data_IF_424072929636
#
_entry.id   IF_424072929636
#
_cell.length_a   1.000
_cell.length_b   1.000
_cell.length_c   1.000
_cell.angle_alpha   90.00
_cell.angle_beta   90.00
_cell.angle_gamma   90.00
#
_symmetry.space_group_name_H-M   'P 1'
#
loop_
_entity.id
_entity.type
_entity.pdbx_description
1 polymer ?
#
# COMPACT_ATOMS: atom_id res chain seq x y z
N UNK A 1 46.89 46.38 15.53
CA UNK A 1 47.97 45.41 16.12
C UNK A 1 47.66 44.00 15.37
N UNK A 2 47.92 43.85 14.28
CA UNK A 2 49.80 42.66 14.13
C UNK A 2 49.15 41.13 14.52
N UNK A 3 49.20 40.37 13.91
CA UNK A 3 50.08 39.14 13.65
C UNK A 3 49.28 37.93 15.06
N UNK A 4 49.40 36.51 15.16
CA UNK A 4 49.69 35.94 13.90
C UNK A 4 49.64 34.24 14.56
N UNK A 5 49.77 33.27 13.77
CA UNK A 5 50.41 31.67 13.81
C UNK A 5 49.37 30.87 14.95
N UNK A 6 48.80 29.67 14.37
CA UNK A 6 49.02 28.72 13.86
C UNK A 6 49.45 27.34 14.40
N UNK A 7 48.74 26.58 14.07
CA UNK A 7 48.73 24.65 13.58
C UNK A 7 49.81 24.30 14.83
N UNK A 8 49.45 22.85 15.05
CA UNK A 8 50.57 21.63 14.59
C UNK A 8 49.11 20.02 15.28
N UNK A 9 49.41 20.06 13.94
CA UNK A 9 48.78 18.40 13.88
C UNK A 9 50.00 17.52 14.60
N UNK A 10 49.85 16.63 15.52
CA UNK A 10 50.02 15.40 15.77
C UNK A 10 49.95 13.70 15.22
N UNK A 11 50.09 13.74 14.25
CA UNK A 11 50.14 11.75 13.97
C UNK A 11 50.56 11.18 15.14
N UNK A 12 50.62 10.48 15.61
CA UNK A 12 51.30 8.78 16.06
C UNK A 12 50.53 7.75 15.30
N UNK A 13 51.71 7.19 14.99
CA UNK A 13 51.93 5.76 14.28
C UNK A 13 51.91 4.91 15.65
N UNK A 14 52.37 3.42 14.57
CA UNK A 14 51.78 1.99 15.52
C UNK A 14 53.25 1.79 16.41
N UNK A 15 52.79 0.38 17.20
CA UNK A 15 54.35 -0.44 17.64
C UNK A 15 52.92 -1.78 17.77
N UNK A 16 53.51 -2.48 16.82
CA UNK A 16 52.62 -4.13 17.04
C UNK A 16 53.86 -4.77 17.93
N UNK A 17 53.23 -5.83 18.67
CA UNK A 17 53.50 -7.33 19.84
C UNK A 17 52.82 -8.37 18.36
N UNK A 18 53.47 -9.38 18.25
CA UNK A 18 53.40 -10.15 18.02
C UNK A 18 53.78 -11.14 19.59
N UNK A 19 52.56 -12.27 19.37
CA UNK A 19 52.86 -13.19 20.29
C UNK A 19 52.35 -14.71 19.34
N UNK A 20 53.37 -15.56 19.13
CA UNK A 20 52.67 -16.77 18.36
C UNK A 20 52.61 -18.16 19.67
N UNK A 21 51.43 -18.83 19.24
CA UNK A 21 51.46 -19.67 20.41
C UNK A 21 50.77 -21.09 19.75
N UNK A 22 52.14 -21.98 19.09
CA UNK A 22 51.85 -22.94 18.66
C UNK A 22 51.06 -23.96 19.57
N UNK A 23 50.01 -24.94 19.23
CA UNK A 23 49.02 -26.00 19.65
C UNK A 23 49.23 -26.77 18.55
N UNK A 24 49.60 -28.23 18.64
CA UNK A 24 49.55 -29.35 17.91
C UNK A 24 48.07 -30.00 17.55
N UNK A 25 48.04 -30.56 16.18
CA UNK A 25 46.82 -30.99 16.03
C UNK A 25 46.99 -32.65 16.61
N UNK A 26 45.28 -33.02 16.61
CA UNK A 26 45.64 -34.36 16.42
C UNK A 26 43.44 -34.78 15.65
N UNK A 27 44.38 -35.38 14.74
CA UNK A 27 43.02 -35.83 13.92
C UNK A 27 41.59 -36.54 14.00
N UNK A 28 40.82 -35.94 14.28
CA UNK A 28 39.77 -37.38 14.00
C UNK A 28 38.80 -36.91 13.08
N UNK A 29 38.98 -38.24 12.03
CA UNK A 29 37.39 -37.86 10.50
C UNK A 29 35.92 -37.65 11.08
N UNK A 30 35.34 -37.22 10.62
CA UNK A 30 34.21 -37.17 11.04
C UNK A 30 32.98 -37.32 9.31
N UNK A 31 32.17 -38.32 9.35
CA UNK A 31 31.69 -38.09 7.92
C UNK A 31 31.07 -36.94 7.13
N UNK A 32 31.58 -37.11 5.89
CA UNK A 32 31.18 -36.15 4.82
C UNK A 32 29.82 -36.25 4.58
N UNK A 33 28.73 -35.07 4.57
CA UNK A 33 27.88 -35.09 4.02
C UNK A 33 27.81 -33.80 3.64
N UNK A 34 27.68 -33.35 2.35
CA UNK A 34 27.40 -32.58 1.86
C UNK A 34 26.12 -31.14 1.76
N UNK A 35 26.96 -29.86 2.06
CA UNK A 35 25.33 -28.98 2.17
C UNK A 35 25.09 -28.14 0.96
N UNK A 36 23.75 -27.75 0.49
CA UNK A 36 23.83 -26.41 -0.19
C UNK A 36 22.94 -25.87 0.72
N UNK A 37 23.14 -24.26 0.67
CA UNK A 37 22.60 -23.36 0.45
C UNK A 37 21.43 -22.97 1.38
N UNK A 38 21.52 -21.74 2.04
CA UNK A 38 21.07 -21.53 3.12
C UNK A 38 19.83 -20.55 1.99
N UNK A 39 18.47 -20.42 1.79
CA UNK A 39 17.42 -19.98 1.62
C UNK A 39 17.18 -18.87 2.15
N UNK A 40 16.76 -18.02 2.24
CA UNK A 40 16.28 -16.80 3.65
C UNK A 40 14.53 -17.53 3.36
N UNK A 41 14.07 -16.80 4.85
CA UNK A 41 13.33 -17.19 5.19
C UNK A 41 11.82 -16.88 4.23
N UNK A 42 11.06 -17.39 3.31
CA UNK A 42 9.99 -17.61 2.65
C UNK A 42 9.01 -17.86 4.25
N UNK A 43 7.96 -16.78 4.49
CA UNK A 43 6.47 -16.83 4.87
C UNK A 43 5.80 -17.94 4.12
N UNK A 44 6.12 -19.12 5.21
CA UNK A 44 4.90 -20.62 4.31
C UNK A 44 3.37 -19.75 4.41
N UNK A 45 2.98 -19.60 3.02
CA UNK A 45 1.88 -18.87 2.79
C UNK A 45 0.96 -19.97 3.24
N UNK A 46 -0.21 -20.08 4.30
CA UNK A 46 -1.07 -21.06 4.57
C UNK A 46 -1.71 -21.54 3.70
N UNK A 47 -1.40 -22.49 2.68
CA UNK A 47 -2.44 -23.17 1.34
C UNK A 47 -4.13 -23.03 1.85
N UNK A 48 -4.80 -21.75 1.60
CA UNK A 48 -5.95 -21.97 1.48
C UNK A 48 -6.99 -22.79 1.20
N UNK A 49 -7.19 -23.95 1.30
CA UNK A 49 -7.58 -25.30 0.87
C UNK A 49 -8.81 -25.01 0.01
N UNK A 50 -9.87 -23.97 -0.15
CA UNK A 50 -11.30 -24.20 -0.85
C UNK A 50 -11.07 -22.41 -1.53
N UNK A 51 -12.33 -22.51 -2.30
CA UNK A 51 -12.80 -20.99 -3.12
C UNK A 51 -13.45 -20.30 -1.91
N UNK A 52 -13.28 -18.91 -1.20
CA UNK A 52 -13.86 -17.98 -0.57
C UNK A 52 -15.57 -18.43 -0.23
N UNK A 53 -15.87 -18.59 1.28
CA UNK A 53 -17.08 -18.59 1.32
C UNK A 53 -18.01 -17.30 0.86
N UNK A 54 -19.18 -17.54 0.53
CA UNK A 54 -20.28 -16.25 0.23
C UNK A 54 -20.38 -15.72 2.20
N UNK A 55 -20.35 -14.49 2.33
CA UNK A 55 -20.50 -14.01 3.36
C UNK A 55 -21.60 -14.13 4.06
N UNK A 56 -23.13 -14.61 3.67
CA UNK A 56 -24.27 -14.91 4.39
C UNK A 56 -23.83 -15.94 4.56
N UNK A 57 -22.79 -17.10 4.70
CA UNK A 57 -22.75 -18.19 4.96
C UNK A 57 -21.61 -18.42 6.46
N UNK A 58 -20.74 -16.57 6.64
CA UNK A 58 -19.97 -16.32 7.72
C UNK A 58 -20.85 -15.93 8.87
N UNK A 59 -22.23 -15.65 8.72
CA UNK A 59 -22.52 -14.83 9.75
C UNK A 59 -22.55 -15.47 11.23
N UNK A 60 -22.73 -16.29 11.12
CA UNK A 60 -23.24 -17.11 12.51
C UNK A 60 -24.48 -16.63 13.29
N UNK A 61 -24.65 -17.01 14.14
CA UNK A 61 -26.11 -16.85 14.49
C UNK A 61 -26.05 -15.71 16.00
N UNK A 62 -25.25 -15.30 16.59
CA UNK A 62 -24.37 -14.60 17.76
C UNK A 62 -25.10 -13.06 17.01
N UNK A 63 -25.17 -12.20 18.41
CA UNK A 63 -24.98 -10.38 17.64
C UNK A 63 -23.04 -10.59 17.86
N UNK A 64 -23.19 -9.85 16.77
CA UNK A 64 -21.42 -9.26 16.57
C UNK A 64 -21.44 -7.98 16.17
N UNK A 65 -20.71 -7.23 17.17
CA UNK A 65 -19.48 -5.91 17.20
C UNK A 65 -18.03 -5.90 16.79
N UNK A 66 -18.59 -5.41 15.59
CA UNK A 66 -17.13 -5.28 14.58
C UNK A 66 -16.75 -3.02 14.51
N UNK A 67 -15.39 -3.24 14.96
CA UNK A 67 -14.84 -1.84 14.90
C UNK A 67 -14.32 -1.74 13.64
N UNK A 68 -14.28 -1.01 12.75
CA UNK A 68 -13.59 -0.76 11.66
C UNK A 68 -12.52 0.41 12.04
N UNK A 69 -11.18 -0.03 12.20
CA UNK A 69 -10.15 1.43 12.67
C UNK A 69 -9.60 1.58 11.48
N UNK A 70 -9.56 2.96 11.49
CA UNK A 70 -7.77 3.47 10.27
C UNK A 70 -6.95 4.61 10.64
N UNK A 71 -5.86 4.27 10.72
CA UNK A 71 -4.79 5.05 11.21
C UNK A 71 -5.31 6.51 10.60
N UNK A 72 -5.55 7.23 8.88
CA UNK A 72 -5.87 8.03 8.09
C UNK A 72 -7.59 8.14 7.65
N UNK A 73 -7.92 8.64 8.10
CA UNK A 73 -9.78 8.59 7.21
C UNK A 73 -10.26 10.08 6.62
N UNK A 74 -9.23 10.71 6.05
CA UNK A 74 -9.71 12.06 5.34
C UNK A 74 -9.62 12.15 4.21
N UNK A 75 -10.01 11.04 3.01
CA UNK A 75 -9.92 10.92 1.57
C UNK A 75 -11.14 10.29 1.44
N UNK A 76 -11.27 10.26 -0.25
CA UNK A 76 -12.28 9.59 -0.78
C UNK A 76 -12.58 8.41 -0.30
N UNK A 77 -11.48 7.21 -0.82
CA UNK A 77 -10.59 6.11 -0.77
C UNK A 77 -10.86 5.25 0.73
N UNK A 78 -10.95 6.45 2.02
CA UNK A 78 -10.96 5.46 3.12
C UNK A 78 -12.91 5.85 3.08
N UNK A 79 -13.06 6.97 3.05
CA UNK A 79 -14.82 7.12 2.97
C UNK A 79 -15.84 5.75 2.01
N UNK A 80 -15.07 5.53 1.11
CA UNK A 80 -15.63 4.33 0.12
C UNK A 80 -15.18 3.05 1.01
N UNK A 81 -13.82 3.04 1.67
CA UNK A 81 -13.56 1.66 2.34
C UNK A 81 -14.87 1.59 3.77
N UNK A 82 -14.90 2.27 4.31
CA UNK A 82 -16.35 2.38 5.38
C UNK A 82 -16.92 1.90 4.62
N UNK A 83 -17.88 1.96 3.68
CA UNK A 83 -19.02 1.95 3.14
C UNK A 83 -19.02 0.71 2.30
N UNK A 84 -17.74 0.24 2.23
CA UNK A 84 -17.58 -1.23 1.26
C UNK A 84 -17.65 -2.37 2.66
N UNK A 85 -17.16 -2.16 3.72
CA UNK A 85 -16.90 -3.02 5.00
C UNK A 85 -18.70 -3.18 5.55
N UNK A 86 -19.32 -2.04 5.28
CA UNK A 86 -20.30 -1.99 5.93
C UNK A 86 -21.72 -2.54 4.68
N UNK A 87 -21.18 -2.48 3.82
CA UNK A 87 -21.91 -2.84 2.87
C UNK A 87 -21.73 -4.87 2.77
N UNK A 88 -20.57 -4.91 2.14
CA UNK A 88 -20.20 -6.38 2.55
C UNK A 88 -21.01 -7.52 3.90
N UNK A 89 -21.00 -6.72 5.24
CA UNK A 89 -21.34 -7.33 6.40
C UNK A 89 -22.95 -7.21 6.64
N UNK A 90 -23.25 -6.23 5.75
CA UNK A 90 -25.35 -5.83 5.47
C UNK A 90 -25.63 -7.36 5.39
N UNK A 91 -24.91 -8.43 4.10
CA UNK A 91 -25.77 -9.76 4.71
C UNK A 91 -26.08 -10.43 5.60
N UNK A 92 -25.31 -10.08 6.98
CA UNK A 92 -25.34 -10.60 8.29
C UNK A 92 -25.91 -9.57 9.19
N UNK A 93 -27.46 -10.35 9.57
CA UNK A 93 -28.24 -9.37 10.02
C UNK A 93 -28.04 -9.36 11.72
N UNK A 94 -27.18 -9.79 12.39
CA UNK A 94 -26.85 -9.71 13.45
C UNK A 94 -25.35 -9.45 13.64
N UNK A 95 -24.47 -8.69 12.97
CA UNK A 95 -23.54 -7.72 12.36
C UNK A 95 -23.69 -6.23 12.81
N UNK A 96 -23.15 -5.26 13.44
CA UNK A 96 -23.41 -3.91 14.04
C UNK A 96 -21.57 -3.41 13.90
N UNK A 97 -21.25 -2.52 12.97
CA UNK A 97 -20.79 -1.99 12.37
C UNK A 97 -20.12 -0.45 12.80
N UNK A 98 -19.11 -0.07 13.81
CA UNK A 98 -18.55 0.92 14.23
C UNK A 98 -17.29 1.34 13.48
N UNK A 99 -17.63 2.89 13.09
CA UNK A 99 -15.62 3.46 12.38
C UNK A 99 -15.38 4.43 13.67
N UNK A 100 -14.01 4.35 13.42
CA UNK A 100 -13.10 5.52 14.23
C UNK A 100 -11.97 5.35 13.22
N UNK A 101 -11.29 6.74 13.39
CA UNK A 101 -10.06 7.13 13.05
C UNK A 101 -9.51 8.06 13.07
N UNK A 102 -7.81 8.08 13.55
CA UNK A 102 -6.63 8.55 14.30
C UNK A 102 -6.34 9.34 13.84
N UNK A 103 -7.01 10.40 12.89
CA UNK A 103 -5.90 11.68 12.00
C UNK A 103 -4.43 11.12 12.23
N UNK A 104 -3.87 10.55 11.70
CA UNK A 104 -2.44 9.88 11.01
C UNK A 104 -1.83 9.81 12.47
N UNK A 105 -2.25 9.61 13.74
CA UNK A 105 -1.53 10.23 14.88
C UNK A 105 -1.72 7.99 15.40
N UNK A 106 -0.31 7.81 15.51
CA UNK A 106 -0.44 6.28 16.53
C UNK A 106 -0.41 6.29 17.83
N UNK A 107 -0.61 6.73 18.22
CA UNK A 107 -1.08 6.79 19.77
C UNK A 107 -2.72 7.09 20.19
N UNK A 108 -3.90 7.67 19.37
CA UNK A 108 -4.59 7.71 19.15
C UNK A 108 -5.14 6.36 18.63
N UNK A 109 -4.39 5.95 17.19
CA UNK A 109 -5.04 4.27 16.75
C UNK A 109 -4.76 3.71 17.73
N UNK A 110 -3.63 3.43 18.56
CA UNK A 110 -3.72 2.23 19.86
C UNK A 110 -4.82 2.65 20.88
N UNK A 111 -5.36 3.88 21.23
CA UNK A 111 -5.96 4.80 21.89
C UNK A 111 -7.43 3.36 21.47
N UNK A 112 -7.99 3.92 19.98
CA UNK A 112 -9.20 3.26 19.75
C UNK A 112 -8.91 1.55 20.00
N UNK A 113 -8.21 1.07 19.55
CA UNK A 113 -7.70 -0.33 19.36
C UNK A 113 -7.96 -1.11 20.48
N UNK A 114 -7.49 -0.26 21.64
CA UNK A 114 -7.46 -0.85 23.35
C UNK A 114 -8.81 -0.69 23.51
N UNK A 115 -9.17 0.57 23.33
CA UNK A 115 -11.09 1.38 23.94
C UNK A 115 -12.05 0.29 23.73
N UNK A 116 -11.68 -0.35 22.17
CA UNK A 116 -13.12 -1.22 21.42
C UNK A 116 -12.98 -2.43 21.90
N UNK A 117 -11.72 -3.07 22.09
CA UNK A 117 -11.29 -3.94 22.97
C UNK A 117 -11.64 -4.39 24.25
N UNK A 118 -11.46 -3.30 25.28
CA UNK A 118 -12.43 -2.99 26.89
C UNK A 118 -13.84 -2.80 26.59
N UNK A 119 -14.32 -2.98 25.75
CA UNK A 119 -16.00 -2.81 25.38
C UNK A 119 -16.63 -3.64 24.64
N UNK A 120 -15.39 -4.43 24.90
CA UNK A 120 -16.14 -5.91 24.31
C UNK A 120 -16.64 -5.98 22.69
N UNK A 121 -15.90 -5.55 21.88
CA UNK A 121 -16.29 -5.87 20.56
C UNK A 121 -15.58 -7.00 19.90
N UNK A 122 -16.24 -8.01 19.18
CA UNK A 122 -16.08 -9.18 19.01
C UNK A 122 -14.90 -8.95 18.39
N UNK A 123 -14.75 -8.04 17.52
CA UNK A 123 -13.74 -8.23 16.30
C UNK A 123 -13.19 -6.39 15.85
N UNK A 124 -11.35 -6.10 15.60
CA UNK A 124 -11.49 -5.50 14.72
C UNK A 124 -10.85 -5.63 13.80
N UNK A 125 -11.39 -4.91 12.66
CA UNK A 125 -11.15 -4.80 11.20
C UNK A 125 -10.11 -3.75 11.24
N UNK A 126 -9.11 -3.67 10.70
CA UNK A 126 -8.01 -2.22 10.82
C UNK A 126 -7.48 -2.07 9.70
N UNK A 127 -6.82 -0.94 9.57
CA UNK A 127 -6.22 -0.41 8.19
C UNK A 127 -4.65 -0.84 9.06
N UNK A 128 -3.95 -1.10 8.32
CA UNK A 128 -2.77 -1.33 8.71
C UNK A 128 -1.70 0.05 8.24
N UNK A 129 -1.94 1.23 8.76
CA UNK A 129 -1.41 2.57 8.78
C UNK A 129 0.01 2.48 9.11
N UNK A 130 0.64 1.99 10.22
CA UNK A 130 1.66 1.99 10.53
C UNK A 130 2.37 0.92 11.03
N UNK A 131 2.30 -0.02 10.61
CA UNK A 131 2.76 -1.68 10.57
C UNK A 131 3.57 -1.69 11.81
N UNK A 132 4.28 -2.45 12.14
CA UNK A 132 4.96 -3.15 12.88
C UNK A 132 4.70 -2.37 14.81
N UNK A 133 5.16 -1.07 13.93
CA UNK A 133 5.23 0.02 15.27
C UNK A 133 3.50 -0.46 15.95
N UNK A 134 2.32 -0.19 15.75
CA UNK A 134 1.24 -1.30 16.18
C UNK A 134 1.08 -2.22 16.23
N UNK A 135 2.15 -3.47 16.18
CA UNK A 135 1.92 -4.50 16.52
C UNK A 135 1.91 -4.76 18.08
N UNK A 136 2.39 -4.23 18.69
CA UNK A 136 1.64 -4.78 20.15
C UNK A 136 0.25 -4.27 20.43
N UNK A 137 -0.42 -3.62 19.73
CA UNK A 137 -1.53 -3.30 20.24
C UNK A 137 -2.67 -4.28 19.65
N UNK A 138 -2.12 -4.76 17.96
CA UNK A 138 -2.81 -5.47 17.93
C UNK A 138 -2.83 -6.90 18.55
N UNK A 139 -1.45 -7.07 18.64
CA UNK A 139 -1.26 -8.77 20.00
C UNK A 139 -1.88 -8.49 20.96
N UNK A 140 -2.35 -7.43 21.65
CA UNK A 140 -3.03 -7.24 23.13
C UNK A 140 -4.51 -7.24 22.93
N UNK A 141 -4.99 -6.52 21.78
CA UNK A 141 -6.23 -6.80 21.40
C UNK A 141 -7.03 -8.41 21.58
N UNK A 142 -5.96 -9.17 20.76
CA UNK A 142 -5.91 -10.49 20.09
C UNK A 142 -6.23 -11.02 21.73
N UNK A 143 -5.35 -11.13 22.31
CA UNK A 143 -4.40 -11.45 23.47
C UNK A 143 -5.87 -11.25 24.86
N UNK A 144 -7.15 -10.18 24.67
CA UNK A 144 -7.69 -9.73 25.26
C UNK A 144 -9.22 -10.96 24.60
N UNK A 145 -9.02 -11.46 23.32
CA UNK A 145 -9.71 -12.24 23.50
C UNK A 145 -10.85 -11.87 21.73
N UNK A 146 -10.69 -10.06 21.47
CA UNK A 146 -10.80 -10.01 20.27
C UNK A 146 -10.31 -10.48 19.25
N UNK A 147 -11.26 -10.50 17.89
CA UNK A 147 -10.47 -11.19 16.57
C UNK A 147 -10.00 -10.21 16.11
N UNK A 148 -8.65 -9.81 15.10
CA UNK A 148 -7.81 -9.16 15.02
C UNK A 148 -7.76 -9.08 13.39
N UNK A 149 -8.03 -8.60 12.02
CA UNK A 149 -7.98 -8.79 11.21
C UNK A 149 -7.05 -7.16 10.43
N UNK A 150 -6.36 -6.84 10.49
CA UNK A 150 -4.80 -5.96 9.71
C UNK A 150 -5.57 -5.72 8.43
N UNK A 151 -5.42 -4.95 7.44
CA UNK A 151 -5.66 -5.08 5.64
C UNK A 151 -4.83 -3.96 5.07
N UNK A 152 -4.43 -4.15 3.71
CA UNK A 152 -3.88 -3.43 2.63
C UNK A 152 -2.40 -4.04 3.34
N UNK A 153 -1.45 -3.82 3.96
CA UNK A 153 -0.30 -4.03 4.27
C UNK A 153 0.24 -4.90 5.56
N UNK A 154 0.97 -5.53 5.23
CA UNK A 154 1.56 -6.41 6.25
C UNK A 154 1.77 -5.94 7.37
N UNK A 155 1.33 -5.76 9.07
CA UNK A 155 1.81 -5.51 10.01
C UNK A 155 2.46 -6.06 10.71
N UNK A 156 3.54 -7.06 10.05
CA UNK A 156 4.41 -7.68 10.61
C UNK A 156 4.08 -9.12 11.85
N UNK A 157 4.83 -9.76 12.47
CA UNK A 157 4.41 -10.58 13.32
C UNK A 157 3.94 -11.95 12.56
N UNK A 158 2.95 -12.53 13.28
CA UNK A 158 2.39 -14.06 13.08
C UNK A 158 0.77 -14.19 13.07
N UNK A 159 0.09 -14.54 12.29
CA UNK A 159 -1.51 -15.08 12.07
C UNK A 159 -1.26 -16.12 13.03
N UNK A 160 -2.50 -15.81 13.92
CA UNK A 160 -3.10 -16.95 14.72
C UNK A 160 -2.12 -16.96 15.90
N UNK A 161 -1.30 -15.55 16.04
CA UNK A 161 -0.22 -14.92 17.11
C UNK A 161 -0.44 -13.89 17.71
N UNK A 162 -0.58 -13.11 17.05
CA UNK A 162 -0.28 -11.80 16.95
C UNK A 162 -1.87 -11.16 16.90
N UNK A 163 -2.63 -11.37 15.29
CA UNK A 163 -3.88 -11.36 14.71
C UNK A 163 -4.29 -12.50 14.05
N UNK A 164 -5.60 -12.66 13.67
CA UNK A 164 -6.45 -13.50 13.81
C UNK A 164 -6.24 -13.90 11.83
N UNK A 165 -6.21 -13.08 11.52
CA UNK A 165 -6.12 -12.87 9.94
C UNK A 165 -4.95 -11.64 9.43
N UNK A 166 -4.97 -11.24 8.12
CA UNK A 166 -4.48 -10.28 7.36
C UNK A 166 -4.79 -10.76 5.94
N UNK A 167 -5.07 -9.06 5.15
CA UNK A 167 -5.06 -8.89 3.53
C UNK A 167 -4.11 -7.87 3.67
N UNK A 168 -3.06 -8.11 2.51
CA UNK A 168 -2.48 -7.36 2.02
C UNK A 168 -2.30 -7.53 0.60
N UNK A 169 -1.90 -5.99 -0.23
CA UNK A 169 -2.12 -6.18 -1.68
C UNK A 169 -1.00 -7.14 -1.50
N UNK A 170 -0.39 -7.66 -3.28
CA UNK A 170 0.51 -8.06 -3.72
C UNK A 170 1.28 -6.87 -4.61
N UNK A 171 1.80 -6.22 -3.74
CA UNK A 171 2.79 -5.30 -4.79
C UNK A 171 3.88 -5.44 -4.86
N UNK A 172 4.35 -6.70 -5.17
CA UNK A 172 5.32 -7.26 -6.13
C UNK A 172 4.75 -7.44 -7.27
N UNK A 173 3.50 -7.86 -7.31
CA UNK A 173 2.66 -8.05 -8.96
C UNK A 173 1.85 -6.52 -9.04
N UNK A 174 1.85 -5.88 -8.41
CA UNK A 174 1.33 -4.35 -8.88
C UNK A 174 2.46 -3.92 -8.83
N UNK A 175 3.76 -3.27 -8.33
CA UNK A 175 5.10 -2.52 -8.91
C UNK A 175 5.60 -3.49 -10.34
N UNK A 176 5.99 -4.84 -10.40
CA UNK A 176 5.99 -5.63 -11.97
C UNK A 176 4.97 -5.25 -13.05
N UNK A 177 3.54 -5.28 -12.52
CA UNK A 177 3.06 -4.82 -13.29
C UNK A 177 2.62 -3.41 -14.06
N UNK A 178 3.31 -2.47 -13.29
CA UNK A 178 3.83 -0.69 -13.54
C UNK A 178 4.85 -0.69 -14.07
N UNK A 179 5.65 -1.06 -13.35
CA UNK A 179 7.09 -1.33 -14.15
C UNK A 179 7.54 -2.16 -15.84
N UNK A 180 6.49 -2.78 -16.06
CA UNK A 180 6.37 -3.64 -17.03
C UNK A 180 5.65 -3.00 -18.42
N UNK A 181 4.33 -2.26 -18.30
CA UNK A 181 4.29 -1.09 -19.07
C UNK A 181 4.68 -0.19 -19.29
N UNK A 182 4.91 0.71 -17.92
CA UNK A 182 6.47 2.00 -18.09
C UNK A 182 7.14 1.66 -19.23
N UNK A 183 7.67 0.58 -19.19
CA UNK A 183 8.96 0.09 -20.12
C UNK A 183 8.92 0.47 -21.30
N UNK A 184 7.59 -0.29 -22.25
CA UNK A 184 6.93 -0.21 -23.33
C UNK A 184 6.22 1.23 -23.83
N UNK A 185 6.23 2.09 -22.66
CA UNK A 185 5.71 3.84 -22.69
C UNK A 185 6.66 4.85 -22.64
N UNK A 186 7.78 4.22 -22.39
CA UNK A 186 8.48 5.24 -22.02
C UNK A 186 10.24 5.23 -22.76
N UNK A 187 10.71 6.04 -23.76
CA UNK A 187 11.91 5.78 -24.23
C UNK A 187 13.13 5.09 -23.26
N UNK A 188 13.73 4.18 -23.85
CA UNK A 188 14.99 3.60 -22.85
C UNK A 188 15.92 4.81 -22.26
N UNK A 189 15.93 4.47 -20.80
CA UNK A 189 16.37 5.24 -19.94
C UNK A 189 16.15 6.35 -19.73
N UNK A 190 14.75 6.44 -20.44
CA UNK A 190 13.81 8.17 -19.66
C UNK A 190 13.73 7.84 -18.01
N UNK A 191 13.33 9.31 -17.96
CA UNK A 191 12.96 9.52 -16.39
C UNK A 191 11.48 9.36 -15.91
N UNK A 192 11.34 8.45 -15.12
CA UNK A 192 9.95 8.36 -14.42
C UNK A 192 9.96 8.54 -12.89
N UNK A 193 9.20 9.71 -12.41
CA UNK A 193 8.73 9.89 -11.15
C UNK A 193 7.98 8.53 -10.72
N UNK A 194 7.91 9.05 -9.42
CA UNK A 194 7.23 7.60 -8.38
C UNK A 194 6.42 8.87 -7.49
N UNK A 195 5.09 8.61 -7.31
CA UNK A 195 4.64 9.93 -6.27
C UNK A 195 3.67 9.06 -5.64
N UNK A 196 3.79 9.20 -4.20
CA UNK A 196 2.71 8.48 -2.98
C UNK A 196 3.01 8.90 -1.58
N UNK A 197 2.10 8.39 -0.62
CA UNK A 197 2.40 8.26 0.67
C UNK A 197 2.48 9.87 1.37
N UNK A 198 2.55 9.58 2.74
CA UNK A 198 2.69 10.95 3.46
C UNK A 198 4.13 11.45 3.59
N UNK A 199 4.59 12.48 3.81
CA UNK A 199 5.40 13.00 3.68
C UNK A 199 6.66 12.54 5.06
N UNK A 200 6.01 11.50 5.74
CA UNK A 200 6.55 11.10 6.82
C UNK A 200 6.93 9.27 5.83
N UNK A 201 6.87 9.20 4.68
CA UNK A 201 6.76 8.13 4.82
C UNK A 201 5.41 7.03 4.70
N UNK A 202 5.59 6.23 4.07
CA UNK A 202 4.45 5.44 4.12
C UNK A 202 4.22 3.79 3.80
N UNK A 203 4.13 2.51 4.47
CA UNK A 203 4.76 1.43 4.22
C UNK A 203 4.41 0.61 2.89
N UNK A 204 2.90 1.10 2.34
CA UNK A 204 2.66 0.81 1.31
C UNK A 204 3.45 1.71 0.12
N UNK A 205 3.19 2.67 -0.03
CA UNK A 205 3.80 3.55 -0.90
C UNK A 205 5.03 2.92 -1.00
N UNK A 206 6.08 2.42 -0.24
CA UNK A 206 7.67 1.82 0.06
C UNK A 206 7.71 0.57 -0.77
N UNK A 207 6.67 -0.44 -0.94
CA UNK A 207 6.21 -1.66 -0.87
C UNK A 207 6.10 -1.28 -2.22
N UNK A 208 5.14 -0.67 -2.68
CA UNK A 208 5.17 -0.31 -4.61
C UNK A 208 6.39 -0.62 -4.65
N UNK A 209 6.75 1.11 -4.25
CA UNK A 209 8.06 1.49 -4.89
C UNK A 209 9.11 0.44 -4.83
N UNK A 210 9.04 -0.23 -4.05
CA UNK A 210 10.37 -1.57 -4.14
C UNK A 210 10.20 -2.61 -5.16
N UNK A 211 8.64 -2.97 -5.47
CA UNK A 211 8.37 -3.49 -6.47
C UNK A 211 8.57 -3.38 -7.96
N UNK A 212 8.37 -1.56 -7.99
CA UNK A 212 8.94 -1.38 -9.43
C UNK A 212 10.32 -1.25 -9.71
N UNK A 213 11.15 -0.92 -8.90
CA UNK A 213 12.70 -1.47 -8.60
C UNK A 213 13.30 -2.52 -8.96
N UNK A 214 12.58 -3.42 -8.59
CA UNK A 214 13.12 -5.58 -8.42
C UNK A 214 12.55 -4.93 -9.95
N UNK A 215 11.23 -5.21 -10.29
CA UNK A 215 11.23 -5.39 -11.85
C UNK A 215 12.28 -4.41 -12.88
N UNK A 216 12.48 -3.05 -12.53
CA UNK A 216 13.13 -2.28 -13.63
C UNK A 216 14.60 -2.43 -13.02
N UNK A 217 15.26 -3.22 -12.70
CA UNK A 217 16.66 -3.73 -12.24
C UNK A 217 16.97 -4.64 -13.03
N UNK A 218 15.50 -5.60 -13.31
CA UNK A 218 15.92 -6.81 -14.67
C UNK A 218 15.90 -6.40 -15.86
N UNK A 219 15.01 -4.98 -16.10
CA UNK A 219 15.26 -4.19 -17.49
C UNK A 219 15.69 -3.79 -18.15
N UNK A 220 16.19 -2.29 -17.20
CA UNK A 220 16.73 -1.37 -16.92
C UNK A 220 16.10 -0.62 -18.04
N UNK A 221 15.22 -0.51 -17.79
CA UNK A 221 14.30 0.35 -18.79
C UNK A 221 13.84 1.96 -18.71
N UNK A 222 13.77 2.23 -17.87
CA UNK A 222 14.16 3.49 -16.95
C UNK A 222 14.57 3.93 -16.00
N UNK A 223 15.20 5.16 -15.62
CA UNK A 223 15.85 5.89 -14.47
C UNK A 223 14.42 6.27 -13.57
N UNK A 224 14.42 5.88 -12.21
CA UNK A 224 13.85 6.47 -11.19
C UNK A 224 14.48 7.89 -11.19
N UNK A 225 13.93 9.59 -11.32
CA UNK A 225 13.68 10.76 -10.95
C UNK A 225 14.47 11.06 -9.91
N UNK A 226 14.08 10.42 -8.34
CA UNK A 226 14.67 10.08 -7.38
C UNK A 226 14.49 8.82 -6.64
N UNK A 227 15.48 8.76 -5.70
CA UNK A 227 15.22 7.16 -4.76
C UNK A 227 14.35 6.90 -4.20
N UNK A 228 13.70 7.96 -3.67
CA UNK A 228 12.55 8.07 -2.93
C UNK A 228 11.66 8.75 -3.39
N UNK A 229 10.01 8.32 -2.60
CA UNK A 229 8.94 8.61 -3.49
C UNK A 229 8.62 10.05 -3.13
N UNK A 230 8.25 10.68 -3.99
CA UNK A 230 7.47 12.05 -3.83
C UNK A 230 6.31 11.91 -3.47
N UNK A 231 6.18 12.65 -2.16
CA UNK A 231 5.44 12.81 -1.22
C UNK A 231 4.10 13.41 -2.34
N UNK A 232 2.78 12.36 -2.28
CA UNK A 232 1.46 12.87 -2.51
C UNK A 232 0.21 13.11 -1.54
N UNK A 233 0.44 13.07 -0.36
CA UNK A 233 0.01 13.33 0.82
C UNK A 233 -1.70 12.24 0.38
N UNK A 234 -1.58 11.69 -0.40
CA UNK A 234 -2.75 11.32 -1.10
C UNK A 234 -4.19 12.58 -0.95
N UNK A 235 -3.66 13.64 -1.30
CA UNK A 235 -3.94 14.90 -1.52
C UNK A 235 -4.14 15.82 -2.61
N UNK A 236 -4.62 15.69 -3.93
CA UNK A 236 -4.72 16.44 -4.79
C UNK A 236 -4.25 17.68 -4.83
N UNK A 237 -4.54 18.28 -3.86
CA UNK A 237 -3.91 19.87 -3.10
C UNK A 237 -2.68 19.86 -2.88
N UNK A 238 -2.38 18.80 -2.30
CA UNK A 238 -0.94 18.41 -1.94
C UNK A 238 -0.11 18.41 -3.13
N UNK A 239 -0.42 17.38 -3.78
CA UNK A 239 -0.15 16.75 -4.91
C UNK A 239 0.20 18.25 -6.10
N UNK A 240 -0.66 19.19 -6.19
CA UNK A 240 -0.78 20.08 -6.89
C UNK A 240 0.57 20.82 -6.97
N UNK A 241 0.91 20.98 -5.46
CA UNK A 241 2.07 21.59 -5.14
C UNK A 241 3.47 21.03 -5.17
N UNK A 242 3.39 19.84 -4.98
CA UNK A 242 4.73 18.91 -4.91
C UNK A 242 5.03 19.13 -6.41
N UNK A 243 4.05 18.80 -7.47
CA UNK A 243 3.97 18.34 -8.40
C UNK A 243 4.71 19.88 -9.31
N UNK A 244 4.64 20.92 -8.49
CA UNK A 244 4.63 22.40 -8.83
C UNK A 244 6.26 22.60 -8.57
N UNK A 245 7.10 22.01 -7.83
CA UNK A 245 8.41 21.84 -7.44
C UNK A 245 9.12 20.41 -8.19
N UNK A 246 8.64 19.72 -8.71
CA UNK A 246 8.94 18.63 -9.97
C UNK A 246 9.41 19.26 -11.05
N UNK A 247 8.10 20.16 -11.75
CA UNK A 247 8.49 20.72 -12.93
C UNK A 247 9.22 21.60 -12.82
N UNK A 248 9.50 22.18 -11.69
CA UNK A 248 10.65 23.46 -11.95
C UNK A 248 12.16 22.44 -11.40
N UNK A 249 12.29 21.35 -10.85
CA UNK A 249 13.34 20.58 -10.84
C UNK A 249 13.50 19.59 -11.99
N UNK A 250 12.60 19.07 -12.48
CA UNK A 250 13.01 18.48 -13.90
C UNK A 250 12.17 18.76 -15.32
N UNK A 251 13.30 19.32 -15.77
CA UNK A 251 12.59 19.60 -17.47
C UNK A 251 12.02 18.44 -18.52
N UNK A 252 12.07 17.32 -18.00
CA UNK A 252 11.69 16.64 -18.48
C UNK A 252 11.30 14.77 -17.40
N UNK A 253 9.83 14.99 -17.58
CA UNK A 253 9.33 13.66 -17.10
C UNK A 253 9.05 12.89 -18.25
N UNK A 254 9.42 11.48 -18.46
CA UNK A 254 9.80 10.76 -19.46
C UNK A 254 8.01 9.75 -19.25
N UNK A 255 8.00 9.08 -17.72
CA UNK A 255 6.88 8.64 -17.39
C UNK A 255 6.10 8.88 -15.88
N UNK A 256 5.00 8.20 -15.41
CA UNK A 256 4.86 8.81 -14.09
C UNK A 256 4.34 7.09 -13.35
N UNK A 257 4.71 6.67 -12.40
CA UNK A 257 3.94 5.56 -11.69
C UNK A 257 3.72 6.65 -10.00
N UNK A 258 2.65 5.96 -9.84
CA UNK A 258 1.84 6.79 -8.22
C UNK A 258 1.25 5.34 -7.44
N UNK A 259 1.00 5.41 -6.40
CA UNK A 259 0.33 4.49 -5.55
C UNK A 259 -1.26 5.05 -5.51
N UNK A 260 -1.93 6.14 -5.83
CA UNK A 260 -2.91 6.45 -5.83
C UNK A 260 -3.19 7.98 -6.66
N UNK A 261 -4.13 7.13 -7.80
CA UNK A 261 -4.68 8.22 -8.80
C UNK A 261 -5.22 9.27 -8.65
N UNK A 262 -6.14 9.80 -7.81
CA UNK A 262 -6.99 10.43 -6.92
C UNK A 262 -5.90 11.82 -6.66
N UNK A 263 -4.85 11.32 -6.19
CA UNK A 263 -4.03 12.66 -5.86
C UNK A 263 -3.49 13.16 -6.85
N UNK A 264 -3.42 11.99 -7.93
CA UNK A 264 -1.98 12.14 -9.41
C UNK A 264 -3.42 13.42 -10.12
N UNK A 265 -4.65 13.64 -10.04
CA UNK A 265 -5.19 14.43 -10.58
C UNK A 265 -4.98 16.39 -9.98
N UNK A 266 -4.36 16.34 -9.17
CA UNK A 266 -3.69 17.63 -8.73
C UNK A 266 -2.10 17.84 -9.38
N UNK A 267 -1.32 16.59 -9.42
CA UNK A 267 -0.70 16.91 -10.24
C UNK A 267 -0.39 16.62 -11.82
N UNK A 268 -1.66 16.42 -12.19
CA UNK A 268 -2.11 16.30 -13.71
C UNK A 268 -2.39 17.84 -14.54
N UNK A 269 -3.16 18.71 -12.98
CA UNK A 269 -3.81 19.97 -13.28
C UNK A 269 -2.75 20.85 -13.79
N UNK A 270 -1.31 20.47 -12.84
CA UNK A 270 -0.28 21.28 -12.30
C UNK A 270 0.65 21.41 -13.99
N UNK A 271 0.69 20.06 -14.62
CA UNK A 271 1.23 20.18 -15.67
C UNK A 271 0.51 20.76 -16.54
N UNK A 272 -0.89 20.72 -16.61
CA UNK A 272 -1.37 21.51 -17.33
C UNK A 272 -1.19 22.90 -17.67
N UNK A 273 -1.71 23.28 -16.61
CA UNK A 273 -1.08 25.23 -15.68
C UNK A 273 0.36 25.66 -16.57
N UNK A 274 1.23 24.79 -15.95
CA UNK A 274 2.47 24.87 -16.70
C UNK A 274 2.39 24.42 -18.66
N UNK A 275 1.61 24.64 -18.80
CA UNK A 275 1.97 23.97 -20.76
C UNK A 275 2.80 22.92 -20.62
N UNK A 276 2.84 22.28 -19.72
CA UNK A 276 4.14 20.35 -19.81
C UNK A 276 2.73 19.71 -20.59
N UNK A 277 3.57 18.85 -20.97
CA UNK A 277 3.13 17.51 -21.73
C UNK A 277 2.90 16.18 -20.83
N UNK A 278 1.83 15.81 -20.55
CA UNK A 278 1.30 14.77 -19.78
C UNK A 278 2.23 13.76 -20.27
N UNK A 279 3.07 13.07 -19.24
CA UNK A 279 3.78 11.60 -19.55
C UNK A 279 2.48 10.37 -19.36
N UNK A 280 3.40 9.16 -19.57
CA UNK A 280 2.41 7.90 -19.44
C UNK A 280 2.45 7.89 -18.46
N UNK A 281 0.97 7.56 -17.53
CA UNK A 281 0.58 7.62 -16.01
C UNK A 281 0.15 6.17 -15.51
N UNK A 282 1.13 5.17 -14.45
CA UNK A 282 0.90 3.68 -14.51
C UNK A 282 0.76 4.54 -12.80
N UNK A 283 -0.84 4.08 -12.38
CA UNK A 283 -1.23 3.99 -10.94
C UNK A 283 -2.55 3.48 -10.11
N UNK A 284 -2.71 3.30 -8.91
CA UNK A 284 -3.98 2.03 -8.54
C UNK A 284 -5.17 3.22 -7.92
N UNK A 285 -5.64 2.73 -7.92
CA UNK A 285 -6.82 3.64 -7.04
C UNK A 285 -7.58 4.89 -7.94
N UNK A 286 -8.00 4.91 -9.07
CA UNK A 286 -8.64 5.55 -9.63
C UNK A 286 -10.03 5.48 -9.58
N UNK A 287 -10.32 7.62 -9.89
CA UNK A 287 -12.04 7.59 -9.27
C UNK A 287 -12.63 7.89 -10.78
N UNK A 288 -13.71 8.36 -10.95
CA UNK A 288 -14.34 9.04 -11.79
C UNK A 288 -14.04 10.45 -12.50
N UNK A 289 -13.52 11.22 -11.38
CA UNK A 289 -12.73 12.45 -12.46
C UNK A 289 -11.00 11.96 -12.78
N UNK A 290 -10.53 11.11 -12.69
CA UNK A 290 -9.58 10.63 -13.44
C UNK A 290 -9.86 10.31 -14.68
N UNK A 291 -10.94 8.95 -14.63
CA UNK A 291 -11.38 9.15 -16.43
C UNK A 291 -11.82 9.85 -16.89
N UNK A 292 -12.38 10.75 -16.42
CA UNK A 292 -13.35 11.86 -17.31
C UNK A 292 -12.13 13.31 -17.75
N UNK A 293 -11.17 13.14 -16.94
CA UNK A 293 -9.80 13.82 -17.36
C UNK A 293 -8.49 13.45 -18.59
N UNK A 294 -8.86 12.25 -18.31
CA UNK A 294 -8.33 11.43 -19.20
C UNK A 294 -9.08 11.51 -20.47
N UNK A 295 -10.67 11.37 -21.04
CA UNK A 295 -11.28 12.22 -21.83
C UNK A 295 -10.93 12.89 -22.36
N UNK A 296 -10.79 14.39 -21.20
CA UNK A 296 -10.72 15.46 -22.22
C UNK A 296 -9.54 16.22 -22.23
N UNK A 297 -8.34 15.24 -21.97
CA UNK A 297 -6.64 15.18 -22.38
C UNK A 297 -6.29 14.72 -23.38
N UNK A 298 -6.47 13.76 -23.63
CA UNK A 298 -6.16 12.38 -24.57
C UNK A 298 -5.77 12.97 -25.76
N UNK A 299 -6.60 13.92 -26.58
CA UNK A 299 -6.00 15.01 -28.08
C UNK A 299 -5.57 15.74 -28.43
N UNK A 300 -5.24 16.39 -26.82
CA UNK A 300 -4.44 17.19 -26.51
C UNK A 300 -2.37 16.80 -26.17
N UNK A 301 -2.69 15.93 -25.63
CA UNK A 301 -1.68 15.09 -25.07
C UNK A 301 -1.49 13.64 -25.54
N UNK A 302 -1.04 13.19 -26.80
CA UNK A 302 -0.83 12.48 -27.45
C UNK A 302 -0.21 11.06 -26.60
N UNK A 303 0.66 11.25 -25.77
CA UNK A 303 1.70 10.70 -24.85
C UNK A 303 1.28 10.33 -23.85
N UNK A 304 -0.78 10.41 -23.25
CA UNK A 304 -1.11 10.41 -22.17
C UNK A 304 -1.89 9.13 -22.36
N UNK A 305 -0.74 8.15 -21.88
CA UNK A 305 -0.89 6.94 -21.91
C UNK A 305 -1.49 6.74 -20.54
N UNK A 306 -2.67 6.17 -19.93
CA UNK A 306 -3.18 5.47 -18.68
C UNK A 306 -3.35 4.18 -18.45
N UNK A 307 -2.53 3.54 -17.29
CA UNK A 307 -3.12 2.41 -17.08
C UNK A 307 -3.59 2.29 -15.39
N UNK A 308 -4.51 1.72 -15.02
CA UNK A 308 -4.99 1.81 -13.82
C UNK A 308 -5.18 0.65 -13.16
N UNK A 309 -4.66 0.61 -11.92
CA UNK A 309 -5.24 -0.93 -11.29
C UNK A 309 -5.93 -0.77 -9.95
N UNK A 310 -6.85 -1.40 -10.21
CA UNK A 310 -8.05 -0.79 -9.37
C UNK A 310 -8.68 -2.18 -8.86
N UNK A 311 -10.03 -1.79 -8.02
CA UNK A 311 -10.55 -2.81 -6.98
C UNK A 311 -10.18 -2.52 -5.49
N UNK A 312 -9.76 -1.52 -5.53
CA UNK A 312 -8.74 -1.23 -4.30
C UNK A 312 -9.52 -1.25 -3.02
N UNK A 313 -10.31 -0.55 -3.51
CA UNK A 313 -11.41 -0.40 -1.77
C UNK A 313 -11.78 -1.93 -1.24
N UNK A 314 -12.06 -2.85 -2.26
CA UNK A 314 -12.68 -3.80 -2.26
C UNK A 314 -12.18 -5.42 -1.45
N UNK A 315 -10.74 -4.72 -0.95
CA UNK A 315 -9.90 -5.56 -0.01
C UNK A 315 -10.83 -5.25 1.21
N UNK A 316 -11.00 -4.71 2.05
CA UNK A 316 -12.09 -4.67 2.94
C UNK A 316 -12.96 -5.67 2.96
N UNK A 317 -13.29 -5.80 2.11
CA UNK A 317 -14.64 -7.00 2.15
C UNK A 317 -14.07 -8.37 2.02
N UNK A 318 -12.66 -8.16 1.86
CA UNK A 318 -11.96 -9.18 1.94
C UNK A 318 -11.62 -9.97 4.11
N UNK A 319 -10.77 -8.58 4.59
CA UNK A 319 -11.41 -8.46 5.98
C UNK A 319 -12.16 -8.44 6.81
N UNK A 320 -13.14 -8.58 6.03
CA UNK A 320 -14.63 -8.67 6.91
C UNK A 320 -15.20 -10.07 7.00
N UNK A 321 -14.93 -10.45 5.67
CA UNK A 321 -14.98 -12.00 5.75
C UNK A 321 -14.14 -12.99 6.16
N UNK A 322 -13.06 -12.50 6.47
CA UNK A 322 -11.66 -13.10 7.41
C UNK A 322 -12.10 -13.01 8.77
N UNK A 323 -13.02 -11.60 9.14
CA UNK A 323 -12.90 -11.63 10.46
C UNK A 323 -14.04 -12.34 10.82
N UNK A 324 -15.11 -12.42 10.27
CA UNK A 324 -16.30 -13.46 10.26
C UNK A 324 -15.97 -14.37 10.41
N UNK A 325 -15.37 -15.09 9.86
CA UNK A 325 -14.69 -16.47 9.47
C UNK A 325 -14.22 -17.00 11.26
N UNK A 326 -13.12 -16.49 11.41
CA UNK A 326 -12.43 -16.64 12.80
C UNK A 326 -13.49 -16.49 13.85
N UNK A 327 -14.38 -15.15 13.93
CA UNK A 327 -15.48 -15.19 14.71
C UNK A 327 -16.60 -16.33 15.16
N UNK A 328 -16.65 -16.94 13.96
CA UNK A 328 -17.73 -18.04 13.90
C UNK A 328 -16.84 -19.61 13.57
N UNK A 329 -15.39 -19.34 13.84
CA UNK A 329 -14.91 -20.63 13.68
C UNK A 329 -15.10 -21.74 12.74
N UNK A 330 -15.17 -20.81 11.42
CA UNK A 330 -15.00 -21.53 9.92
C UNK A 330 -13.87 -21.18 8.97
N UNK A 331 -13.24 -21.99 8.24
CA UNK A 331 -12.33 -22.04 7.39
C UNK A 331 -12.29 -20.16 6.76
N UNK A 332 -11.10 -19.93 7.05
CA UNK A 332 -10.69 -18.73 6.29
C UNK A 332 -10.03 -19.44 4.48
N UNK A 333 -10.48 -19.07 3.63
CA UNK A 333 -10.64 -19.59 2.40
C UNK A 333 -10.16 -17.98 1.16
N UNK A 334 -9.99 -17.32 2.42
CA UNK A 334 -9.55 -15.63 1.34
C UNK A 334 -7.81 -15.77 1.09
N UNK A 335 -7.98 -15.14 0.35
CA UNK A 335 -6.39 -14.42 -0.19
C UNK A 335 -5.49 -13.78 1.06
N UNK A 336 -4.52 -14.39 1.49
CA UNK A 336 -3.31 -12.78 2.11
C UNK A 336 -2.91 -12.29 1.35
N UNK A 337 -2.81 -12.14 -0.18
CA UNK A 337 -2.20 -11.32 -0.91
C UNK A 337 -3.52 -10.84 -1.74
N UNK A 338 -3.86 -10.29 -2.03
CA UNK A 338 -4.72 -9.25 -2.83
C UNK A 338 -4.12 -8.98 -4.09
N UNK A 339 -4.69 -9.08 -5.48
CA UNK A 339 -4.11 -9.13 -6.58
C UNK A 339 -4.79 -7.71 -7.03
N UNK A 340 -4.65 -6.30 -7.73
CA UNK A 340 -4.96 -5.56 -8.38
C UNK A 340 -5.13 -6.10 -9.64
N UNK A 341 -6.34 -6.09 -10.13
CA UNK A 341 -6.81 -5.48 -11.70
C UNK A 341 -6.25 -4.41 -12.63
N UNK A 342 -6.04 -4.73 -13.43
CA UNK A 342 -6.09 -3.68 -14.76
C UNK A 342 -7.43 -3.29 -14.92
N UNK A 343 -8.12 -2.68 -14.62
CA UNK A 343 -9.02 -1.12 -14.59
C UNK A 343 -9.10 -0.36 -16.53
N UNK A 344 -8.02 0.43 -15.80
CA UNK A 344 -7.77 1.17 -17.36
C UNK A 344 -6.51 0.60 -18.10
N UNK A 345 -6.31 0.70 -19.37
CA UNK A 345 -5.03 0.38 -19.89
C UNK A 345 -5.51 1.11 -21.36
N UNK A 346 -4.72 2.40 -21.23
CA UNK A 346 -5.52 3.22 -23.20
C UNK A 346 -4.36 2.32 -23.87
N UNK A 347 -3.29 2.04 -23.59
CA UNK A 347 -2.70 1.76 -24.34
C UNK A 347 -2.90 0.38 -25.33
N UNK A 348 -3.68 -0.77 -24.34
CA UNK A 348 -4.29 -1.20 -24.81
C UNK A 348 -5.62 -1.98 -25.16
N UNK A 349 -6.26 -0.18 -25.18
CA UNK A 349 -7.64 0.03 -25.85
C UNK A 349 -9.05 0.10 -24.52
N UNK A 350 -8.16 -0.63 -23.55
CA UNK A 350 -8.88 -0.44 -22.50
C UNK A 350 -9.51 0.93 -21.89
N UNK A 351 -10.09 1.98 -22.67
CA UNK A 351 -10.65 2.98 -22.20
C UNK A 351 -11.17 3.10 -20.66
N UNK A 352 -10.78 4.55 -19.82
CA UNK A 352 -11.45 5.18 -18.57
C UNK A 352 -12.75 5.22 -19.04
N UNK A 353 -13.86 5.28 -17.95
CA UNK A 353 -15.20 5.75 -18.42
C UNK A 353 -15.06 6.88 -17.69
N UNK A 354 -16.34 8.12 -17.72
CA UNK A 354 -16.98 8.99 -16.79
C UNK A 354 -18.05 9.19 -16.75
N UNK A 355 -18.59 9.14 -15.50
CA UNK A 355 -19.78 8.94 -15.61
C UNK A 355 -20.37 10.18 -15.07
N UNK A 356 -21.33 11.39 -15.29
CA UNK A 356 -21.58 12.52 -15.00
C UNK A 356 -22.86 12.48 -13.94
N UNK A 357 -23.26 11.49 -13.73
CA UNK A 357 -24.60 10.89 -12.60
C UNK A 357 -23.86 10.88 -11.38
N UNK A 358 -22.05 10.85 -11.13
CA UNK A 358 -21.49 10.01 -10.19
C UNK A 358 -21.07 11.27 -9.78
N UNK A 359 -20.57 11.46 -8.48
CA UNK A 359 -19.51 12.13 -7.94
C UNK A 359 -17.97 12.26 -8.60
N UNK A 360 -17.66 12.89 -8.90
CA UNK A 360 -16.21 13.57 -9.61
C UNK A 360 -15.33 11.85 -8.22
N UNK A 361 -15.39 12.02 -7.05
CA UNK A 361 -14.37 10.90 -6.37
C UNK A 361 -14.97 10.12 -6.07
N UNK A 362 -15.90 9.19 -6.86
CA UNK A 362 -16.48 8.08 -7.17
C UNK A 362 -15.47 6.96 -7.61
N UNK A 363 -15.46 5.71 -7.00
CA UNK A 363 -14.15 5.21 -7.64
C UNK A 363 -15.45 3.77 -8.33
N UNK A 364 -15.42 4.13 -9.72
CA UNK A 364 -16.02 3.14 -10.09
C UNK A 364 -15.76 1.57 -10.66
N UNK A 365 -14.98 1.10 -9.63
CA UNK A 365 -14.17 -0.39 -9.67
C UNK A 365 -14.67 -0.53 -8.18
N UNK A 366 -15.12 0.27 -7.33
CA UNK A 366 -15.49 -0.18 -6.21
C UNK A 366 -17.09 -1.46 -6.34
N UNK A 367 -17.12 -2.18 -5.20
CA UNK A 367 -18.25 -2.99 -5.21
C UNK A 367 -19.53 -2.48 -4.95
N UNK A 368 -19.38 -1.62 -4.29
CA UNK A 368 -20.74 -0.42 -4.15
C UNK A 368 -21.65 -0.14 -5.73
N UNK A 369 -23.20 -0.31 -4.96
CA UNK A 369 -23.97 -0.05 -6.54
C UNK A 369 -23.74 1.66 -6.83
N UNK A 370 -23.69 2.06 -7.49
CA UNK A 370 -23.69 3.76 -7.89
C UNK A 370 -24.52 4.74 -6.91
N UNK A 371 -25.99 3.79 -6.61
CA UNK A 371 -26.69 4.26 -5.13
C UNK A 371 -25.77 4.80 -4.09
N UNK A 372 -25.66 3.49 -3.67
CA UNK A 372 -24.60 3.25 -2.50
C UNK A 372 -23.14 4.21 -2.32
N UNK A 373 -22.40 4.73 -3.45
CA UNK A 373 -21.36 4.89 -3.90
C UNK A 373 -21.84 7.16 -3.96
N UNK A 374 -23.12 7.24 -4.53
CA UNK A 374 -23.54 8.50 -4.22
C UNK A 374 -23.68 9.03 -2.60
N UNK A 375 -24.25 7.99 -2.09
CA UNK A 375 -24.34 8.41 -0.79
C UNK A 375 -23.54 8.33 0.50
N UNK A 376 -22.02 7.76 -0.12
CA UNK A 376 -20.63 8.09 0.39
C UNK A 376 -20.50 9.70 0.67
N UNK A 377 -20.59 10.19 -1.15
CA UNK A 377 -20.58 11.80 -0.85
C UNK A 377 -21.58 12.45 -0.56
N UNK A 378 -22.72 12.24 0.11
CA UNK A 378 -24.09 13.25 0.21
C UNK A 378 -23.60 13.37 1.78
#
# INVERSE_FOLDING_TARGET
MKCSLTSRRTLSAAAAVLTALLFTGCTVEGPNSAAPGGEGAAAAAAKSGGAPLPVDQLCGDKPIKIAHVAGFGANSWRKITEAELKDELSACKNVTVDYSQADGDLQKYITAINSYSAQGYDAIVTYDDFGSQALSALTNAKKAGVVVVPYIADPGGKVGTDYDGYVAYDFKTEGDTMAKWLAKQVPAGGNVIFTGGLPSGSPSTVELLKGIQATNEQTNAFKLATPDPIASSWDPAFMQRAMSGVLTKFDKIDGWASDYGVADLGGLRAMVNANRSIPPLATSATDNELGCFWLEQKDKNPKFQLLTLDGTTTVVRIAGRKALAALNKLPDNEPELFKLTTFVDTANGKLPTCNKDLPPDADLSSALSPEKLKAVFQ
#
